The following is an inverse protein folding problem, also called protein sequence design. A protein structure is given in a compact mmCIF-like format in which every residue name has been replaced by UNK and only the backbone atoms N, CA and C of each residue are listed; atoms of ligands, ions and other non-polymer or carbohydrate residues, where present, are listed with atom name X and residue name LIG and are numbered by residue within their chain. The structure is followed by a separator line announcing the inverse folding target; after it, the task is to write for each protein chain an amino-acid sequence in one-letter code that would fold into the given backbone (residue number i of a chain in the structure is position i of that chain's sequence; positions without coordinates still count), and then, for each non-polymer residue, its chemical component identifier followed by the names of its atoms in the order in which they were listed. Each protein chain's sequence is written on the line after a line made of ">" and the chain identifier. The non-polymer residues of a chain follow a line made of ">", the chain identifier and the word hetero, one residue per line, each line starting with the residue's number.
data_IF_139657308279
#
_entry.id   IF_139657308279
#
_cell.length_a   1.000
_cell.length_b   1.000
_cell.length_c   1.000
_cell.angle_alpha   90.00
_cell.angle_beta   90.00
_cell.angle_gamma   90.00
#
_symmetry.space_group_name_H-M   'P 1'
#
loop_
_entity.id
_entity.type
_entity.pdbx_description
1 polymer ?
#
# COMPACT_ATOMS: atom_id res chain seq x y z
N UNK A 1 -8.73 -28.96 4.53
CA UNK A 1 -7.09 -28.49 4.55
C UNK A 1 -6.25 -29.28 5.43
N UNK A 2 -4.98 -29.42 4.39
CA UNK A 2 -4.13 -29.69 5.19
C UNK A 2 -3.90 -29.01 6.75
N UNK A 3 -3.85 -29.83 7.88
CA UNK A 3 -3.35 -28.69 9.20
C UNK A 3 -2.44 -27.87 9.22
N UNK A 4 -1.15 -28.15 8.34
CA UNK A 4 -0.07 -27.17 7.74
C UNK A 4 0.08 -26.13 6.98
N UNK A 5 -1.15 -26.14 5.95
CA UNK A 5 -1.53 -25.39 4.96
C UNK A 5 -1.76 -24.21 5.10
N UNK A 6 -0.88 -23.06 4.81
CA UNK A 6 -1.25 -21.72 4.39
C UNK A 6 -1.81 -21.53 3.45
N UNK A 7 -3.31 -21.22 3.00
CA UNK A 7 -3.72 -20.63 2.02
C UNK A 7 -3.85 -18.88 1.81
N UNK A 8 -3.43 -18.25 1.09
CA UNK A 8 -3.30 -16.51 1.19
C UNK A 8 -3.90 -16.11 -0.50
N UNK A 9 -4.57 -15.07 -0.33
CA UNK A 9 -4.80 -14.66 -1.59
C UNK A 9 -3.74 -13.72 -1.93
N UNK A 10 -3.26 -13.13 -3.38
CA UNK A 10 -2.68 -11.66 -3.66
C UNK A 10 -2.96 -11.40 -5.52
N UNK A 11 -2.79 -10.05 -5.64
CA UNK A 11 -3.02 -9.23 -6.79
C UNK A 11 -4.76 -9.55 -6.79
N UNK A 12 -4.84 -8.92 -8.30
CA UNK A 12 -6.23 -8.65 -9.00
C UNK A 12 -6.33 -7.48 -8.37
N UNK A 13 -7.65 -7.06 -7.84
CA UNK A 13 -8.22 -5.63 -7.49
C UNK A 13 -7.95 -5.66 -6.12
N UNK A 14 -7.03 -5.91 -5.43
CA UNK A 14 -6.83 -5.99 -4.22
C UNK A 14 -5.61 -5.42 -3.69
N UNK A 15 -5.96 -3.78 -4.03
CA UNK A 15 -5.13 -2.27 -3.79
C UNK A 15 -4.99 -1.76 -1.97
N UNK A 16 -6.08 -2.00 -1.84
CA UNK A 16 -6.34 -1.23 -0.60
C UNK A 16 -6.36 -1.96 0.77
N UNK A 17 -6.49 -1.61 2.14
CA UNK A 17 -6.83 -2.61 3.49
C UNK A 17 -8.27 -2.74 3.11
N UNK A 18 -9.24 -2.37 2.46
CA UNK A 18 -11.04 -2.66 2.35
C UNK A 18 -10.66 -3.47 1.84
N UNK A 19 -9.71 -3.54 0.68
CA UNK A 19 -10.24 -5.06 -0.65
C UNK A 19 -9.84 -5.88 0.11
N UNK A 20 -8.94 -6.43 1.01
CA UNK A 20 -8.05 -7.57 1.45
C UNK A 20 -9.28 -7.80 2.28
N UNK A 21 -9.95 -6.59 3.38
CA UNK A 21 -10.85 -7.15 4.41
C UNK A 21 -11.99 -7.79 3.53
N UNK A 22 -12.65 -7.30 2.51
CA UNK A 22 -13.87 -7.86 1.59
C UNK A 22 -13.23 -8.88 0.92
N UNK A 23 -12.17 -9.21 0.55
CA UNK A 23 -11.61 -10.79 0.19
C UNK A 23 -11.71 -12.04 1.42
N UNK A 24 -11.23 -11.06 2.73
CA UNK A 24 -10.75 -11.96 3.74
C UNK A 24 -12.53 -12.48 4.30
N UNK A 25 -13.50 -11.67 4.14
CA UNK A 25 -14.59 -11.45 4.64
C UNK A 25 -15.48 -12.43 3.61
N UNK A 26 -15.64 -12.53 2.56
CA UNK A 26 -16.50 -13.18 1.15
C UNK A 26 -15.68 -14.84 1.00
N UNK A 27 -14.37 -14.99 0.74
CA UNK A 27 -13.63 -15.77 0.71
C UNK A 27 -13.42 -17.28 1.47
N UNK A 28 -14.40 -17.59 1.93
CA UNK A 28 -13.88 -19.17 2.92
C UNK A 28 -12.85 -19.65 2.65
N UNK A 29 -12.29 -19.64 3.93
CA UNK A 29 -10.64 -21.07 3.49
C UNK A 29 -9.37 -20.03 3.35
N UNK A 30 -9.88 -18.39 3.54
CA UNK A 30 -8.23 -17.87 3.18
C UNK A 30 -7.87 -17.49 4.33
N UNK A 31 -6.35 -17.78 4.70
CA UNK A 31 -5.40 -17.87 6.29
C UNK A 31 -4.86 -16.42 5.87
N UNK A 32 -4.97 -15.95 5.19
CA UNK A 32 -4.57 -14.19 4.89
C UNK A 32 -4.34 -13.54 3.20
N UNK A 33 -3.57 -12.91 3.45
CA UNK A 33 -3.03 -11.63 2.13
C UNK A 33 -1.40 -11.70 1.74
N UNK A 34 -1.19 -11.99 1.12
CA UNK A 34 0.43 -11.52 1.06
C UNK A 34 0.52 -10.05 -0.47
N UNK A 35 1.01 -9.43 0.55
CA UNK A 35 1.43 -8.11 -0.40
C UNK A 35 2.17 -7.83 -1.14
N UNK A 36 2.63 -7.32 -2.35
CA UNK A 36 3.35 -7.18 -3.26
C UNK A 36 3.40 -5.54 -3.14
N UNK A 37 2.91 -4.75 -4.62
CA UNK A 37 3.06 -3.56 -4.77
C UNK A 37 2.03 -2.59 -3.41
N UNK A 38 1.26 -3.27 -3.28
CA UNK A 38 0.14 -2.80 -2.11
C UNK A 38 0.97 -2.93 -0.64
N UNK A 39 2.04 -3.34 -0.37
CA UNK A 39 3.29 -3.43 0.75
C UNK A 39 4.28 -2.17 0.26
N UNK A 40 4.85 -2.50 -0.63
CA UNK A 40 6.36 -1.38 -1.00
C UNK A 40 5.97 -0.11 -1.80
N UNK A 41 5.69 -0.97 -2.97
CA UNK A 41 5.54 0.42 -4.17
C UNK A 41 4.37 1.76 -3.92
N UNK A 42 3.50 0.57 -3.92
CA UNK A 42 2.46 1.95 -3.77
C UNK A 42 2.32 3.21 -2.29
N UNK A 43 2.68 2.20 -1.27
CA UNK A 43 2.76 3.39 -0.48
C UNK A 43 3.96 4.71 -0.68
N UNK A 44 5.42 4.04 -0.80
CA UNK A 44 6.56 4.69 -1.16
C UNK A 44 5.90 5.78 -2.76
N UNK A 45 5.64 5.16 -3.44
CA UNK A 45 5.41 6.78 -4.38
C UNK A 45 4.33 7.36 -4.00
N UNK A 46 3.81 7.04 -2.75
CA UNK A 46 2.76 8.28 -2.45
C UNK A 46 3.63 9.71 -0.88
N UNK A 47 4.64 8.36 -0.62
CA UNK A 47 5.65 8.85 0.30
C UNK A 47 6.46 9.58 -0.15
N UNK A 48 7.00 9.24 -0.70
CA UNK A 48 7.95 9.94 -2.08
C UNK A 48 7.52 11.28 -2.54
N UNK A 49 6.58 11.49 -3.32
CA UNK A 49 5.80 12.27 -3.95
C UNK A 49 5.19 13.48 -3.14
N UNK A 50 4.70 13.02 -1.90
CA UNK A 50 4.63 14.27 -0.56
C UNK A 50 6.11 14.58 -0.48
N UNK A 51 7.03 13.91 -0.31
CA UNK A 51 8.34 14.68 0.15
C UNK A 51 8.65 15.82 -0.58
N UNK A 52 8.91 15.38 -1.66
CA UNK A 52 9.45 16.17 -3.43
C UNK A 52 8.45 17.93 -3.47
N UNK A 53 6.80 17.09 -2.96
CA UNK A 53 6.59 18.10 -3.06
C UNK A 53 6.21 19.67 -2.10
N UNK A 54 6.68 19.09 -0.90
CA UNK A 54 6.91 19.88 0.27
C UNK A 54 8.00 20.47 0.01
N UNK A 55 9.19 20.09 -0.36
CA UNK A 55 10.82 20.17 -0.35
C UNK A 55 10.68 21.79 -1.93
N UNK A 56 9.90 21.66 -2.81
CA UNK A 56 9.31 22.61 -3.86
C UNK A 56 8.62 23.92 -3.37
N UNK A 57 8.35 23.57 -2.47
CA UNK A 57 7.10 24.52 -1.22
C UNK A 57 8.10 25.51 -0.47
N UNK A 58 9.41 25.12 -0.43
CA UNK A 58 10.14 26.08 0.48
C UNK A 58 10.63 27.42 -0.34
N UNK A 59 10.22 28.49 0.26
CA UNK A 59 10.66 29.71 -0.26
C UNK A 59 11.78 30.06 -0.38
N UNK A 60 12.48 30.81 -0.98
CA UNK A 60 13.77 31.50 -1.24
C UNK A 60 13.38 32.46 -0.56
N UNK A 61 14.35 32.76 0.54
CA UNK A 61 14.72 34.02 1.01
C UNK A 61 14.13 35.60 0.04
N UNK A 62 14.28 36.79 0.44
CA UNK A 62 14.12 37.91 -0.29
C UNK A 62 15.19 38.42 -0.35
N UNK A 63 15.55 38.37 -1.93
CA UNK A 63 16.76 39.28 -2.01
C UNK A 63 17.08 40.03 -1.46
N UNK A 64 18.33 40.53 -1.14
CA UNK A 64 18.77 41.97 -0.64
C UNK A 64 19.12 42.21 -1.58
N UNK A 65 18.57 44.15 -1.81
CA UNK A 65 18.59 44.96 -3.03
C UNK A 65 20.33 45.40 -2.63
#
# INVERSE_FOLDING_TARGET
>A
KKPETVVTCHGGATVTPQDVQYLLEKTKGLDGYVGGSTAERLPVEKSITAAVRDFKEVKLPAKAR
#
